data_IF_882154006539
#
_entry.id   IF_882154006539
#
_cell.length_a   1.000
_cell.length_b   1.000
_cell.length_c   1.000
_cell.angle_alpha   90.00
_cell.angle_beta   90.00
_cell.angle_gamma   90.00
#
_symmetry.space_group_name_H-M   'P 1'
#
loop_
_entity.id
_entity.type
_entity.pdbx_description
1 polymer ?
#
# COMPACT_ATOMS: atom_id res chain seq x y z
N UNK A 1 0.55 -17.37 7.88
CA UNK A 1 -0.82 -17.09 6.51
C UNK A 1 0.12 -16.50 5.22
N UNK A 2 0.67 -17.25 4.66
CA UNK A 2 1.16 -17.17 3.18
C UNK A 2 0.51 -15.84 1.98
N UNK A 3 -0.70 -15.81 2.59
CA UNK A 3 -1.39 -14.93 1.77
C UNK A 3 -0.93 -13.59 1.87
N UNK A 4 -0.16 -12.97 2.90
CA UNK A 4 -0.22 -11.60 3.14
C UNK A 4 1.09 -11.08 2.80
N UNK A 5 2.21 -12.47 2.39
CA UNK A 5 3.57 -12.19 1.29
C UNK A 5 3.50 -11.66 -0.36
N UNK A 6 2.31 -12.48 -0.69
CA UNK A 6 1.90 -12.29 -2.35
C UNK A 6 0.48 -10.64 -1.55
N UNK A 7 0.44 -10.61 -0.91
CA UNK A 7 -0.71 -9.26 -1.21
C UNK A 7 0.28 -8.49 -0.98
N UNK A 8 1.30 -8.20 0.03
CA UNK A 8 2.30 -7.41 0.04
C UNK A 8 3.48 -7.04 -1.29
N UNK A 9 3.82 -8.18 -1.96
CA UNK A 9 4.61 -7.83 -2.86
C UNK A 9 4.07 -7.58 -3.91
N UNK A 10 2.79 -7.67 -4.34
CA UNK A 10 2.30 -7.64 -5.34
C UNK A 10 1.91 -5.86 -5.51
N UNK A 11 1.70 -5.28 -4.13
CA UNK A 11 1.40 -3.99 -3.60
C UNK A 11 2.35 -3.16 -3.67
N UNK A 12 3.49 -3.90 -3.47
CA UNK A 12 4.82 -2.93 -3.92
C UNK A 12 5.02 -3.15 -5.05
N UNK A 13 5.56 -4.45 -6.44
CA UNK A 13 5.36 -4.90 -7.35
C UNK A 13 4.37 -3.48 -7.91
N UNK A 14 3.36 -3.13 -7.70
CA UNK A 14 2.28 -2.52 -8.66
C UNK A 14 2.68 -0.87 -8.29
N UNK A 15 3.38 -0.51 -7.45
CA UNK A 15 3.82 1.06 -6.96
C UNK A 15 5.14 0.96 -7.46
N UNK A 16 6.04 0.11 -7.34
CA UNK A 16 7.41 0.38 -8.04
C UNK A 16 7.33 -0.06 -10.12
N UNK A 17 6.25 -0.85 -10.21
CA UNK A 17 5.89 -0.59 -11.67
C UNK A 17 5.52 0.65 -12.01
N UNK A 18 4.13 1.34 -11.73
CA UNK A 18 3.84 3.21 -11.45
C UNK A 18 4.68 3.83 -11.58
N UNK A 19 5.72 3.72 -10.57
CA UNK A 19 6.88 4.79 -10.52
C UNK A 19 7.80 4.68 -12.04
N UNK A 20 8.18 3.71 -12.24
CA UNK A 20 9.26 3.31 -13.05
C UNK A 20 8.37 3.69 -14.57
N UNK A 21 6.94 3.34 -14.79
CA UNK A 21 6.34 3.86 -16.14
C UNK A 21 6.03 5.06 -15.99
N UNK A 22 6.09 6.11 -14.99
CA UNK A 22 5.89 7.47 -15.54
C UNK A 22 7.26 8.21 -15.72
N UNK A 23 8.67 7.47 -14.71
CA UNK A 23 9.83 8.01 -15.31
C UNK A 23 9.58 7.59 -16.35
N UNK A 24 9.55 6.34 -16.67
CA UNK A 24 9.57 6.06 -18.47
C UNK A 24 8.73 7.24 -19.38
N UNK A 25 7.50 7.44 -18.85
CA UNK A 25 6.65 8.86 -19.63
C UNK A 25 7.52 10.12 -19.74
N UNK A 26 7.66 10.24 -18.06
CA UNK A 26 8.59 11.89 -18.47
C UNK A 26 10.09 11.69 -19.20
N UNK A 27 11.03 10.82 -19.64
CA UNK A 27 12.03 10.18 -19.86
C UNK A 27 11.41 10.54 -21.66
N UNK A 28 10.55 10.21 -21.79
CA UNK A 28 10.27 9.86 -23.52
C UNK A 28 9.71 11.09 -23.98
N UNK A 29 8.65 12.04 -23.24
CA UNK A 29 8.53 13.27 -23.47
C UNK A 29 9.44 14.54 -23.49
N UNK A 30 10.66 14.29 -22.59
CA UNK A 30 11.78 15.23 -22.61
C UNK A 30 12.76 14.94 -24.01
N UNK A 31 12.89 13.77 -24.50
CA UNK A 31 13.47 13.18 -25.37
C UNK A 31 12.63 13.53 -26.56
N UNK A 32 11.39 13.53 -26.75
CA UNK A 32 10.47 14.06 -28.38
C UNK A 32 10.63 15.35 -27.90
N UNK A 33 11.04 15.92 -26.95
CA UNK A 33 10.81 17.78 -27.01
C UNK A 33 12.16 18.54 -27.48
N UNK A 34 13.11 17.61 -26.67
CA UNK A 34 14.39 17.72 -27.13
C UNK A 34 15.27 17.53 -28.28
N UNK A 35 14.73 16.67 -29.23
CA UNK A 35 14.82 15.89 -30.52
C UNK A 35 14.76 17.16 -31.52
N UNK A 36 15.75 17.64 -32.54
CA UNK A 36 16.11 18.53 -33.30
C UNK A 36 15.15 18.32 -34.74
N UNK A 37 13.83 19.57 -35.00
CA UNK A 37 13.09 19.21 -35.87
C UNK A 37 14.10 19.30 -37.00
N UNK A 38 13.07 18.42 -38.21
CA UNK A 38 13.50 18.30 -39.82
C UNK A 38 13.83 19.83 -39.92
N UNK A 39 14.52 20.20 -41.32
CA UNK A 39 14.92 21.06 -41.43
C UNK A 39 13.76 21.56 -42.73
N UNK A 40 13.26 23.13 -42.25
CA UNK A 40 11.83 23.22 -42.81
C UNK A 40 12.66 24.65 -43.66
N UNK A 41 12.26 24.66 -45.16
CA UNK A 41 12.49 25.69 -46.02
C UNK A 41 10.97 26.22 -45.77
N UNK A 42 11.21 27.84 -46.09
CA UNK A 42 10.55 28.96 -46.22
C UNK A 42 10.02 29.35 -44.68
N UNK A 43 9.39 31.32 -45.20
CA UNK A 43 8.99 31.75 -44.13
C UNK A 43 7.54 32.37 -44.20
N UNK A 44 6.68 31.98 -43.11
CA UNK A 44 5.38 32.00 -42.71
C UNK A 44 4.42 31.66 -41.65
N UNK A 45 3.08 32.07 -41.30
CA UNK A 45 2.41 31.27 -40.36
C UNK A 45 2.03 29.73 -40.81
N UNK A 46 2.12 29.55 -41.72
CA UNK A 46 1.85 28.04 -42.22
C UNK A 46 3.03 26.81 -41.98
N UNK A 47 4.59 27.59 -41.56
CA UNK A 47 5.63 27.12 -41.40
C UNK A 47 5.51 26.67 -39.66
N UNK A 48 5.56 27.69 -39.02
CA UNK A 48 4.87 27.72 -37.65
C UNK A 48 4.14 26.34 -37.01
N UNK A 49 2.91 26.37 -37.87
CA UNK A 49 2.39 25.45 -37.60
C UNK A 49 2.45 24.52 -38.00
N UNK A 50 3.59 24.23 -39.03
CA UNK A 50 4.01 22.69 -39.51
C UNK A 50 5.11 22.39 -37.89
N UNK A 51 5.93 23.14 -37.67
CA UNK A 51 6.79 22.70 -36.50
C UNK A 51 5.87 22.22 -34.91
N UNK A 52 5.28 23.11 -34.68
CA UNK A 52 4.20 22.74 -33.81
C UNK A 52 3.28 21.66 -33.60
N UNK A 53 2.71 21.43 -35.28
CA UNK A 53 2.17 19.70 -35.34
C UNK A 53 3.06 18.38 -35.13
N UNK A 54 4.33 18.73 -35.84
CA UNK A 54 5.19 17.33 -35.89
C UNK A 54 5.68 17.27 -34.52
N UNK A 55 5.63 18.76 -33.41
CA UNK A 55 6.46 18.51 -32.02
C UNK A 55 4.98 17.62 -31.06
N UNK A 56 4.28 18.22 -31.32
CA UNK A 56 2.87 17.02 -30.88
C UNK A 56 2.78 15.99 -31.33
N UNK A 57 3.03 15.58 -32.95
CA UNK A 57 3.20 14.59 -33.35
C UNK A 57 4.34 13.20 -32.38
N UNK A 58 5.35 13.92 -32.56
CA UNK A 58 6.32 13.16 -31.42
C UNK A 58 5.93 12.87 -30.24
N UNK A 59 5.46 14.18 -29.64
CA UNK A 59 5.21 13.73 -27.82
C UNK A 59 4.42 12.95 -27.91
N UNK A 60 3.40 12.99 -29.22
CA UNK A 60 2.19 12.22 -28.47
C UNK A 60 2.49 10.32 -28.93
N UNK A 61 3.41 10.22 -30.01
CA UNK A 61 4.07 8.72 -30.04
C UNK A 61 5.07 8.11 -29.25
N UNK A 62 5.42 9.53 -28.34
CA UNK A 62 6.77 8.66 -27.46
C UNK A 62 5.64 8.68 -26.00
N UNK A 63 4.49 9.23 -25.58
CA UNK A 63 3.69 9.44 -24.58
C UNK A 63 2.93 7.83 -24.91
N UNK A 64 2.21 7.29 -26.25
CA UNK A 64 1.22 6.61 -26.51
C UNK A 64 1.64 5.33 -25.95
N UNK A 65 2.75 4.61 -25.39
CA UNK A 65 2.73 3.33 -25.32
C UNK A 65 2.70 3.28 -23.64
N UNK A 66 3.54 4.00 -22.90
CA UNK A 66 3.93 4.65 -21.15
C UNK A 66 2.76 4.69 -20.87
N UNK A 67 1.90 5.67 -21.23
CA UNK A 67 0.09 5.77 -21.35
C UNK A 67 -0.69 4.60 -21.10
N UNK A 68 -0.56 3.97 -22.08
CA UNK A 68 -1.07 2.71 -22.38
C UNK A 68 -0.98 1.52 -21.17
N UNK A 69 0.03 1.76 -20.70
CA UNK A 69 0.63 0.90 -19.68
C UNK A 69 -0.01 1.87 -18.42
N UNK A 70 0.14 2.87 -17.91
CA UNK A 70 0.06 3.28 -16.89
C UNK A 70 -1.51 3.10 -16.39
N UNK A 71 -1.94 3.65 -17.44
CA UNK A 71 -3.89 2.77 -17.70
C UNK A 71 -3.84 1.28 -17.20
N UNK A 72 -3.30 0.61 -17.88
CA UNK A 72 -3.49 -0.91 -17.57
C UNK A 72 -3.01 -1.17 -15.63
N UNK A 73 -2.17 -0.20 -15.76
CA UNK A 73 -1.70 -0.58 -14.13
C UNK A 73 -2.80 -0.03 -13.11
N UNK A 74 -3.49 1.48 -13.76
CA UNK A 74 -4.29 1.58 -12.98
C UNK A 74 -5.62 1.03 -12.23
N UNK A 75 -6.07 0.59 -13.55
CA UNK A 75 -7.07 -0.19 -13.53
C UNK A 75 -7.15 -1.54 -12.59
N UNK A 76 -5.35 -1.58 -12.36
CA UNK A 76 -5.29 -3.31 -12.33
C UNK A 76 -5.29 -3.07 -10.38
N UNK A 77 -4.91 -1.37 -10.14
CA UNK A 77 -5.28 -0.70 -8.80
C UNK A 77 -6.53 -0.58 -8.60
N UNK A 78 -7.46 -0.36 -9.28
CA UNK A 78 -8.43 0.20 -8.81
C UNK A 78 -9.35 -1.22 -8.70
N UNK A 79 -8.81 -2.15 -9.78
CA UNK A 79 -9.70 -3.57 -8.92
C UNK A 79 -9.35 -4.11 -7.95
N UNK A 80 -7.62 -4.23 -7.36
CA UNK A 80 -7.19 -4.22 -5.78
C UNK A 80 -8.20 -3.85 -5.20
N UNK A 81 -8.22 -2.33 -5.28
CA UNK A 81 -8.72 -1.70 -4.36
C UNK A 81 -10.11 -1.81 -4.01
N UNK A 82 -11.08 -2.42 -4.84
CA UNK A 82 -12.07 -2.38 -5.00
C UNK A 82 -12.37 -3.93 -4.37
N UNK A 83 -11.76 -4.88 -4.37
CA UNK A 83 -11.99 -6.54 -3.84
C UNK A 83 -11.31 -5.97 -2.21
N UNK A 84 -10.95 -5.00 -2.10
CA UNK A 84 -10.39 -4.41 -0.38
C UNK A 84 -11.72 -3.84 0.43
N UNK A 85 -12.83 -3.32 -0.40
CA UNK A 85 -13.96 -2.53 -0.10
C UNK A 85 -14.63 -3.88 0.12
N UNK A 86 -14.46 -4.63 -0.71
CA UNK A 86 -15.86 -5.70 -0.73
C UNK A 86 -15.52 -6.58 0.25
N UNK A 87 -14.17 -6.75 0.72
CA UNK A 87 -13.85 -7.62 2.22
C UNK A 87 -14.04 -6.85 3.25
N UNK A 88 -14.41 -5.41 3.16
CA UNK A 88 -14.42 -4.46 4.06
C UNK A 88 -15.34 -5.19 5.33
N UNK A 89 -15.15 -5.48 6.44
CA UNK A 89 -15.81 -5.66 8.16
C UNK A 89 -16.68 -4.87 7.59
N UNK A 90 -18.38 -5.27 7.81
CA UNK A 90 -18.97 -4.02 8.80
C UNK A 90 -18.91 -3.11 9.80
N UNK A 91 -18.60 -4.10 10.85
CA UNK A 91 -18.03 -3.54 12.17
C UNK A 91 -16.27 -3.03 12.50
N UNK A 92 -16.48 -1.80 12.20
CA UNK A 92 -14.81 -1.43 12.29
C UNK A 92 -14.66 -1.14 13.84
N UNK A 93 -15.54 -0.81 14.68
CA UNK A 93 -14.94 -0.82 15.75
C UNK A 93 -15.05 -2.23 17.19
N UNK A 94 -13.98 -2.57 17.21
CA UNK A 94 -13.96 -3.35 18.13
C UNK A 94 -15.17 -3.34 19.16
N UNK A 95 -15.84 -4.78 20.08
CA UNK A 95 -16.38 -4.53 21.23
C UNK A 95 -15.43 -3.86 22.61
N UNK A 96 -16.47 -3.83 23.13
CA UNK A 96 -15.68 -3.17 24.75
C UNK A 96 -15.30 -4.61 25.58
N UNK A 97 -15.44 -5.69 25.07
CA UNK A 97 -15.39 -6.58 25.54
C UNK A 97 -13.99 -7.27 24.58
N UNK A 98 -13.89 -6.73 23.14
CA UNK A 98 -12.62 -7.67 22.11
C UNK A 98 -11.63 -6.70 22.85
N UNK A 99 -11.96 -5.07 23.26
CA UNK A 99 -10.68 -4.03 23.83
C UNK A 99 -10.36 -4.72 24.88
N UNK A 100 -11.54 -4.98 26.05
CA UNK A 100 -10.60 -5.70 26.84
C UNK A 100 -9.61 -6.74 27.07
N UNK A 101 -10.47 -7.83 26.58
CA UNK A 101 -9.28 -9.25 26.29
C UNK A 101 -8.12 -8.69 25.48
N UNK A 102 -8.13 -7.79 24.63
CA UNK A 102 -6.85 -7.51 23.64
C UNK A 102 -5.76 -6.67 24.40
N UNK A 103 -6.00 -5.96 24.98
CA UNK A 103 -5.37 -5.41 25.80
C UNK A 103 -4.67 -6.03 27.12
N UNK A 104 -5.99 -6.51 27.74
CA UNK A 104 -5.28 -7.56 29.04
C UNK A 104 -4.49 -8.98 28.57
N UNK A 105 -4.17 -9.30 26.77
CA UNK A 105 -3.14 -10.29 25.82
C UNK A 105 -2.11 -9.58 26.03
N UNK A 106 -2.12 -8.34 25.60
CA UNK A 106 -0.54 -7.80 25.91
C UNK A 106 -0.01 -7.01 27.09
N UNK A 107 -0.76 -7.52 28.66
CA UNK A 107 -0.46 -6.43 29.53
C UNK A 107 -0.49 -5.56 29.57
N UNK A 108 -1.12 -4.29 28.96
CA UNK A 108 -1.68 -2.99 28.43
C UNK A 108 -0.26 -2.24 28.15
N UNK A 109 0.34 -3.46 27.09
CA UNK A 109 1.53 -3.05 26.64
C UNK A 109 1.85 -2.89 25.31
N UNK A 110 1.99 -1.76 24.56
CA UNK A 110 2.11 -1.81 22.78
C UNK A 110 2.63 -3.20 22.18
N UNK A 111 2.24 -3.87 21.27
CA UNK A 111 3.06 -4.56 21.01
C UNK A 111 3.35 -4.92 19.25
N UNK A 112 3.14 -3.33 18.81
CA UNK A 112 3.35 -2.38 17.66
C UNK A 112 5.09 -2.27 18.01
N UNK A 113 5.83 -2.34 16.57
CA UNK A 113 7.36 -2.16 16.98
C UNK A 113 7.42 -0.70 17.38
N UNK A 114 8.77 -0.16 17.47
CA UNK A 114 9.48 0.75 17.68
C UNK A 114 10.98 0.40 17.48
N UNK A 115 11.83 1.62 16.65
CA UNK A 115 12.85 0.98 15.73
C UNK A 115 13.64 0.18 15.12
N UNK A 116 14.24 -0.77 15.59
CA UNK A 116 14.84 -2.14 15.62
C UNK A 116 13.93 -3.40 15.41
N UNK A 117 12.92 -3.40 15.07
CA UNK A 117 12.17 -4.35 15.08
C UNK A 117 11.52 -5.18 16.76
N UNK A 118 11.98 -3.93 17.85
CA UNK A 118 11.73 -4.91 18.67
C UNK A 118 10.23 -3.94 19.44
N UNK A 119 9.87 -4.77 20.50
CA UNK A 119 8.44 -4.44 21.02
C UNK A 119 8.61 -3.11 21.54
N UNK A 120 7.46 -1.51 21.27
CA UNK A 120 7.58 -0.56 21.81
C UNK A 120 8.01 -0.47 23.49
N UNK A 121 7.34 -1.16 23.96
CA UNK A 121 7.41 -1.91 25.23
C UNK A 121 6.16 -0.36 26.59
N UNK A 122 6.16 0.93 25.65
CA UNK A 122 5.06 1.58 26.06
C UNK A 122 3.77 1.37 26.21
N UNK A 123 2.80 2.12 27.14
CA UNK A 123 1.36 1.79 27.97
C UNK A 123 0.63 1.63 26.66
N UNK A 124 -0.30 0.77 26.38
CA UNK A 124 -1.09 0.75 25.45
C UNK A 124 -2.02 1.52 25.50
N UNK A 125 -2.90 2.46 24.32
CA UNK A 125 -3.61 3.29 24.46
C UNK A 125 -5.24 2.78 23.99
N UNK A 126 -4.67 2.15 22.48
CA UNK A 126 -5.56 2.22 21.94
C UNK A 126 -5.51 0.66 21.31
N UNK A 127 -6.53 -0.10 21.15
CA UNK A 127 -7.04 -1.14 19.90
C UNK A 127 -6.98 -0.95 18.65
N UNK A 128 -5.89 -1.73 18.34
CA UNK A 128 -5.80 -1.25 16.33
C UNK A 128 -5.72 -2.59 15.88
N UNK A 129 -6.14 -2.65 14.38
CA UNK A 129 -5.84 -3.71 13.08
C UNK A 129 -4.80 -4.03 12.82
N UNK A 130 -4.25 -4.77 13.00
CA UNK A 130 -2.98 -5.54 12.63
C UNK A 130 -2.81 -5.12 11.05
N UNK A 131 -3.69 -5.91 9.93
CA UNK A 131 -4.01 -5.62 9.05
C UNK A 131 -5.36 -4.37 8.80
N UNK A 132 -5.02 -3.39 8.14
CA UNK A 132 -5.65 -2.19 8.04
C UNK A 132 -7.29 -2.74 7.69
N UNK A 133 -8.44 -2.30 8.58
CA UNK A 133 -9.72 -2.70 8.47
C UNK A 133 -9.90 -1.68 7.02
N UNK A 134 -9.41 -0.63 6.69
CA UNK A 134 -9.21 -0.29 5.15
C UNK A 134 -9.34 -1.05 3.72
N UNK A 135 -8.85 -2.13 4.24
CA UNK A 135 -7.92 -3.11 2.99
C UNK A 135 -8.54 -4.40 3.54
N UNK A 136 -9.68 -4.87 4.08
CA UNK A 136 -10.01 -5.41 4.05
C UNK A 136 -9.47 -6.26 5.63
N UNK A 137 -9.20 -5.88 6.32
CA UNK A 137 -8.98 -6.65 8.10
C UNK A 137 -10.09 -6.77 8.60
N UNK A 138 -10.29 -8.30 9.33
CA UNK A 138 -11.13 -8.12 10.21
C UNK A 138 -11.52 -7.97 11.58
N UNK A 139 -12.09 -6.94 12.13
CA UNK A 139 -12.29 -6.97 13.74
C UNK A 139 -12.77 -8.15 14.50
N UNK A 140 -11.11 -8.70 14.75
CA UNK A 140 -11.36 -10.03 15.70
C UNK A 140 -10.42 -9.70 16.67
N UNK A 141 -10.04 -10.76 17.46
CA UNK A 141 -8.90 -10.90 18.65
C UNK A 141 -7.87 -11.01 18.13
N UNK A 142 -7.64 -11.82 16.66
CA UNK A 142 -6.70 -12.69 15.59
C UNK A 142 -6.07 -10.95 14.99
N UNK A 143 -6.92 -9.86 14.50
CA UNK A 143 -6.71 -9.09 13.99
C UNK A 143 -5.96 -7.75 15.14
N UNK A 144 -6.76 -8.08 16.37
CA UNK A 144 -6.31 -6.85 17.21
C UNK A 144 -4.99 -6.80 17.99
N UNK A 145 -4.27 -5.31 17.70
CA UNK A 145 -3.23 -4.98 18.50
C UNK A 145 -3.49 -3.94 19.43
N UNK A 146 -3.09 -4.26 20.36
CA UNK A 146 -2.65 -3.05 21.60
C UNK A 146 -1.38 -2.51 21.39
N UNK A 147 -1.60 -0.99 20.67
CA UNK A 147 -0.83 0.37 20.31
C UNK A 147 -0.85 1.49 20.99
N UNK A 148 0.48 1.91 21.47
CA UNK A 148 0.49 3.19 21.67
C UNK A 148 -0.05 4.59 21.04
N UNK A 149 -0.21 5.64 21.61
CA UNK A 149 -0.70 6.70 20.19
C UNK A 149 0.54 7.21 19.14
N UNK A 150 1.92 6.83 19.33
CA UNK A 150 2.68 6.64 19.02
C UNK A 150 3.05 5.91 17.83
N UNK A 151 2.85 4.95 18.37
CA UNK A 151 2.87 2.84 17.24
C UNK A 151 2.17 3.79 16.66
N UNK A 152 0.38 3.73 16.67
CA UNK A 152 -0.64 3.79 16.01
C UNK A 152 -0.25 4.70 14.86
N UNK A 153 0.07 5.74 15.00
CA UNK A 153 0.08 7.07 14.13
C UNK A 153 1.37 6.83 13.18
N UNK A 154 2.76 5.98 13.43
CA UNK A 154 3.33 5.63 12.59
C UNK A 154 2.90 4.60 12.04
N UNK A 155 2.39 3.56 12.31
CA UNK A 155 1.66 2.82 11.28
C UNK A 155 1.08 2.93 10.08
N UNK A 156 -0.32 4.03 10.14
CA UNK A 156 -1.36 4.55 9.98
C UNK A 156 -1.96 3.13 9.19
N UNK A 157 -2.84 3.48 7.90
CA UNK A 157 -3.58 2.09 7.18
C UNK A 157 -2.56 1.44 6.45
N UNK A 158 -1.48 1.25 6.51
CA UNK A 158 -0.08 0.70 5.86
C UNK A 158 -0.64 -1.05 5.98
N UNK A 159 0.13 -1.69 4.93
CA UNK A 159 -0.35 -2.88 4.77
C UNK A 159 1.21 -3.65 5.53
N UNK A 160 0.91 -4.63 7.00
CA UNK A 160 2.23 -4.82 7.48
C UNK A 160 3.09 -5.91 6.64
N UNK A 161 4.28 -5.51 6.23
CA UNK A 161 5.04 -6.60 5.61
C UNK A 161 5.09 -8.02 6.52
N UNK A 162 5.67 -8.89 5.78
CA UNK A 162 5.76 -10.47 6.20
C UNK A 162 6.95 -10.45 7.09
N UNK A 163 7.56 -9.60 7.00
CA UNK A 163 8.90 -9.10 8.27
C UNK A 163 8.01 -9.22 9.73
N UNK A 164 7.11 -7.92 9.58
CA UNK A 164 6.25 -7.45 10.79
C UNK A 164 5.94 -8.38 11.11
N UNK A 165 5.20 -8.94 10.55
CA UNK A 165 4.04 -10.48 10.99
C UNK A 165 4.85 -11.54 11.19
N UNK A 166 5.62 -11.60 11.03
CA UNK A 166 6.49 -12.96 11.42
C UNK A 166 7.10 -12.65 13.13
N UNK A 167 7.62 -11.13 12.95
CA UNK A 167 8.41 -10.57 14.05
C UNK A 167 7.46 -11.03 15.40
N UNK A 168 6.12 -9.64 14.94
CA UNK A 168 4.64 -9.75 15.79
C UNK A 168 4.12 -11.31 16.55
N UNK A 169 4.55 -12.30 15.77
CA UNK A 169 3.79 -13.69 15.67
C UNK A 169 5.01 -14.54 16.95
N UNK A 170 6.27 -14.06 16.51
CA UNK A 170 7.67 -14.47 17.12
C UNK A 170 7.49 -14.01 18.56
N UNK A 171 7.24 -12.26 18.78
CA UNK A 171 7.15 -12.09 20.02
C UNK A 171 6.02 -12.30 21.18
N UNK A 172 4.75 -13.12 20.12
CA UNK A 172 3.77 -13.43 20.47
C UNK A 172 3.60 -14.70 21.27
N UNK A 173 4.77 -15.19 20.88
CA UNK A 173 5.28 -16.41 21.54
C UNK A 173 5.44 -16.46 23.06
N UNK A 174 6.59 -15.26 23.31
CA UNK A 174 7.09 -14.86 24.66
C UNK A 174 6.15 -14.61 25.79
N UNK A 175 4.89 -14.36 25.49
CA UNK A 175 4.35 -13.91 26.47
C UNK A 175 2.57 -14.26 26.46
N UNK A 176 2.47 -15.05 25.21
CA UNK A 176 1.10 -15.75 25.06
C UNK A 176 1.08 -17.16 25.77
N UNK A 177 0.52 -18.05 26.55
CA UNK A 177 -0.18 -19.14 26.70
C UNK A 177 0.09 -19.70 25.41
N UNK A 178 0.37 -20.92 25.48
CA UNK A 178 1.02 -21.96 24.50
C UNK A 178 -0.58 -22.72 23.72
N UNK A 179 -1.67 -22.34 24.53
CA UNK A 179 -2.97 -22.59 23.98
C UNK A 179 -3.64 -21.20 22.91
N UNK A 180 -3.27 -20.51 23.18
CA UNK A 180 -3.44 -18.98 22.31
C UNK A 180 -2.98 -18.64 20.72
N UNK A 181 -4.14 -18.32 20.03
CA UNK A 181 -3.29 -18.25 18.58
C UNK A 181 -2.20 -17.66 18.53
N UNK A 182 -1.07 -17.40 18.39
CA UNK A 182 -0.34 -16.50 17.92
C UNK A 182 -0.10 -15.57 16.19
N UNK A 183 -1.18 -16.02 15.88
CA UNK A 183 -1.27 -15.63 14.56
C UNK A 183 -1.69 -14.62 14.21
N UNK A 184 -1.56 -13.38 13.61
CA UNK A 184 -2.02 -11.66 13.44
C UNK A 184 -2.44 -11.61 12.26
N UNK A 185 -3.70 -10.70 11.64
CA UNK A 185 -3.49 -10.03 10.46
C UNK A 185 -4.47 -10.56 9.75
N UNK A 186 -5.85 -11.39 10.49
CA UNK A 186 -6.81 -11.83 9.71
C UNK A 186 -7.76 -10.91 9.05
N UNK A 187 -8.09 -11.75 7.74
CA UNK A 187 -8.97 -10.64 7.02
C UNK A 187 -10.14 -11.53 7.03
N UNK A 188 -11.38 -10.69 6.28
CA UNK A 188 -12.41 -10.85 5.74
C UNK A 188 -12.50 -11.81 4.87
N UNK A 189 -13.06 -12.83 4.65
CA UNK A 189 -12.85 -13.41 3.80
C UNK A 189 -13.87 -12.53 2.32
N UNK A 190 -13.79 -13.09 0.94
CA UNK A 190 -14.80 -12.33 -0.02
C UNK A 190 -15.95 -12.89 0.10
N UNK A 191 -17.19 -12.47 0.16
CA UNK A 191 -18.58 -13.33 -0.40
C UNK A 191 -18.44 -13.55 -1.51
#
# INVERSE_FOLDING_TARGET
MPELGRIYWTRQGLRLAYSAVLIWLAASVMTALTAKAPPVSGAGPSVAAAVLLGMFDRVVSAAALPLVVAVVLGIAAAIITRRDVRRRDPVRRFTRQQRREGMARANGLCELEAGFGRRCGSTAEHGDHFYPWSKGGSTSLQNFVAACARCNRAKRANIPSPGQQRRMERRRREYLPQSSSISVGERQPLP
#
